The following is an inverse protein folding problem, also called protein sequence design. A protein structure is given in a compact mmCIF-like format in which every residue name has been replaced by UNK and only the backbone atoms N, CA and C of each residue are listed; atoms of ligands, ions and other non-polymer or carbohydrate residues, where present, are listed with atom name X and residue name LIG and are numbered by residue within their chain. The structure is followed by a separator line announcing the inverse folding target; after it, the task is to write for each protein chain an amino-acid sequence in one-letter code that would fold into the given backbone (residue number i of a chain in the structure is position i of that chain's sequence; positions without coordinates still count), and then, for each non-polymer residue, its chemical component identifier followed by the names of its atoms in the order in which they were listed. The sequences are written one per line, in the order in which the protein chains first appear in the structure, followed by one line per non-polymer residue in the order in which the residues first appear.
data_IF_965773131874
#
_entry.id   IF_965773131874
#
_cell.length_a   1.000
_cell.length_b   1.000
_cell.length_c   1.000
_cell.angle_alpha   90.00
_cell.angle_beta   90.00
_cell.angle_gamma   90.00
#
_symmetry.space_group_name_H-M   'P 1'
#
loop_
_entity.id
_entity.type
_entity.pdbx_description
1 polymer ?
#
# COMPACT_ATOMS: atom_id res chain seq x y z
N UNK A 1 21.29 -7.07 14.73
CA UNK A 1 20.23 -7.50 14.10
C UNK A 1 20.57 -8.25 12.82
N UNK A 2 20.43 -9.11 12.71
CA UNK A 2 20.88 -10.15 11.25
C UNK A 2 18.51 -10.43 10.84
N UNK A 3 18.32 -9.79 9.51
CA UNK A 3 17.24 -9.61 9.20
C UNK A 3 17.72 -11.14 8.45
N UNK A 4 16.71 -11.37 7.88
CA UNK A 4 16.54 -12.96 6.64
C UNK A 4 16.00 -12.49 5.55
N UNK A 5 17.06 -13.06 4.92
CA UNK A 5 16.67 -12.53 3.10
C UNK A 5 15.56 -12.09 2.86
N UNK A 6 14.33 -13.32 3.25
CA UNK A 6 13.06 -13.43 2.51
C UNK A 6 12.62 -12.02 3.86
N UNK A 7 12.57 -11.65 4.66
CA UNK A 7 11.91 -10.70 5.20
C UNK A 7 12.61 -9.44 4.44
N UNK A 8 14.08 -9.03 4.21
CA UNK A 8 14.39 -8.05 3.27
C UNK A 8 13.74 -7.68 1.93
N UNK A 9 13.78 -9.17 1.50
CA UNK A 9 13.04 -9.21 0.22
C UNK A 9 11.97 -8.45 -0.01
N UNK A 10 10.92 -9.09 1.10
CA UNK A 10 9.08 -8.52 1.23
C UNK A 10 9.20 -6.62 1.42
N UNK A 11 10.26 -6.71 2.35
CA UNK A 11 10.06 -5.27 2.97
C UNK A 11 10.83 -4.16 1.16
N UNK A 12 11.56 -4.43 0.63
CA UNK A 12 11.86 -4.20 -0.50
C UNK A 12 11.10 -3.94 -1.58
N UNK A 13 10.27 -5.63 -1.68
CA UNK A 13 8.92 -5.18 -2.74
C UNK A 13 7.76 -4.60 -2.05
N UNK A 14 7.62 -4.51 -1.16
CA UNK A 14 6.61 -3.91 -0.63
C UNK A 14 6.60 -2.19 -1.32
N UNK A 15 7.44 -1.97 -0.86
CA UNK A 15 8.05 -0.29 -1.57
C UNK A 15 7.97 -0.86 -2.77
N UNK A 16 8.69 -0.73 -3.76
CA UNK A 16 8.13 -1.20 -5.27
C UNK A 16 7.01 -1.34 -5.34
N UNK A 17 6.37 -2.51 -5.41
CA UNK A 17 4.80 -2.29 -5.83
C UNK A 17 4.06 -1.04 -5.29
N UNK A 18 4.08 -0.65 -3.98
CA UNK A 18 3.57 0.91 -3.80
C UNK A 18 4.03 1.93 -4.79
N UNK A 19 5.09 1.82 -5.72
CA UNK A 19 5.63 2.61 -6.36
C UNK A 19 4.58 2.12 -7.89
N UNK A 20 4.53 0.59 -8.26
CA UNK A 20 4.48 -0.05 -9.31
C UNK A 20 2.66 0.46 -9.41
N UNK A 21 2.04 0.49 -8.23
CA UNK A 21 0.69 1.06 -8.05
C UNK A 21 0.21 2.21 -8.93
N UNK A 22 0.76 3.53 -8.42
CA UNK A 22 0.23 4.77 -9.32
C UNK A 22 0.83 4.49 -10.69
N UNK A 23 2.30 4.30 -10.68
CA UNK A 23 2.24 4.22 -12.38
C UNK A 23 2.25 3.55 -13.22
N UNK A 24 1.47 2.28 -13.09
CA UNK A 24 0.50 1.37 -14.15
C UNK A 24 -1.00 1.37 -14.11
N UNK A 25 -1.42 2.42 -12.78
CA UNK A 25 -2.55 2.73 -12.59
C UNK A 25 -3.16 3.80 -13.88
N UNK A 26 -4.22 3.47 -15.05
CA UNK A 26 -4.46 4.40 -16.21
C UNK A 26 -4.99 5.65 -15.51
N UNK A 27 -5.07 6.64 -15.84
CA UNK A 27 -5.71 7.76 -15.56
C UNK A 27 -6.59 8.29 -16.51
N UNK A 28 -7.68 8.32 -16.29
CA UNK A 28 -8.71 8.78 -17.25
C UNK A 28 -10.25 9.52 -16.53
N UNK A 29 -10.51 9.93 -16.97
CA UNK A 29 -12.08 10.65 -16.07
C UNK A 29 -12.92 9.68 -16.09
N UNK A 30 -13.23 8.98 -14.78
CA UNK A 30 -13.90 7.54 -14.33
C UNK A 30 -15.36 8.24 -14.23
N UNK A 31 -15.46 9.14 -14.45
CA UNK A 31 -17.08 9.60 -14.81
C UNK A 31 -17.83 9.55 -15.97
N UNK A 32 -16.73 8.97 -16.77
CA UNK A 32 -16.64 9.04 -18.45
C UNK A 32 -16.34 7.46 -19.20
N UNK A 33 -17.24 7.62 -20.52
CA UNK A 33 -16.74 6.16 -21.31
C UNK A 33 -15.17 5.50 -21.29
N UNK A 34 -14.16 6.95 -21.48
CA UNK A 34 -12.72 6.64 -21.28
C UNK A 34 -12.23 6.29 -19.85
N UNK A 35 -13.14 6.69 -18.96
CA UNK A 35 -12.83 6.27 -17.35
C UNK A 35 -13.52 4.79 -17.44
N UNK A 36 -14.52 4.27 -18.02
CA UNK A 36 -14.79 2.97 -17.93
C UNK A 36 -14.16 1.99 -18.72
N UNK A 37 -13.54 2.50 -19.35
CA UNK A 37 -12.52 1.20 -20.73
C UNK A 37 -11.18 1.39 -19.76
N UNK A 38 -10.94 2.64 -18.82
CA UNK A 38 -9.54 2.30 -18.09
C UNK A 38 -9.62 1.27 -17.14
N UNK A 39 -10.95 1.36 -16.48
CA UNK A 39 -11.34 0.69 -14.87
C UNK A 39 -11.17 -0.71 -15.41
N UNK A 40 -12.09 -1.44 -16.57
CA UNK A 40 -12.42 -2.58 -17.51
C UNK A 40 -11.11 -2.64 -17.59
N UNK A 41 -10.26 -2.08 -17.61
CA UNK A 41 -8.48 -2.88 -18.16
C UNK A 41 -7.59 -3.78 -17.30
N UNK A 42 -7.19 -4.56 -18.06
CA UNK A 42 -5.95 -5.33 -17.19
C UNK A 42 -5.30 -4.40 -15.88
N UNK A 43 -4.48 -3.30 -16.69
CA UNK A 43 -3.84 -2.41 -15.93
C UNK A 43 -4.62 -1.84 -14.49
N UNK A 44 -5.55 -1.44 -14.63
CA UNK A 44 -6.44 -1.48 -13.29
C UNK A 44 -6.65 -2.36 -12.44
N UNK A 45 -6.55 -3.57 -12.87
CA UNK A 45 -6.45 -4.71 -11.82
C UNK A 45 -5.44 -5.23 -11.70
N UNK A 46 -4.06 -5.09 -11.92
CA UNK A 46 -2.65 -5.09 -12.11
C UNK A 46 -2.30 -3.94 -10.90
N UNK A 47 -2.68 -2.91 -11.03
CA UNK A 47 -2.22 -2.11 -10.19
C UNK A 47 -2.65 -1.70 -8.99
N UNK A 48 -3.52 -2.35 -9.10
CA UNK A 48 -4.77 -2.23 -7.40
C UNK A 48 -4.22 -3.52 -6.82
N UNK A 49 -4.05 -4.71 -7.24
CA UNK A 49 -2.82 -5.97 -7.31
C UNK A 49 -1.84 -5.87 -6.23
N UNK A 50 -0.76 -4.93 -6.99
CA UNK A 50 0.17 -4.27 -6.59
C UNK A 50 -0.08 -3.81 -5.00
N UNK A 51 -0.48 -2.56 -4.83
CA UNK A 51 -1.06 -1.90 -3.68
C UNK A 51 -1.50 -3.28 -2.45
N UNK A 52 -2.51 -4.40 -2.96
CA UNK A 52 -2.86 -5.37 -2.21
C UNK A 52 -1.65 -6.15 -1.50
N UNK A 53 -0.63 -6.63 -2.53
CA UNK A 53 0.72 -6.98 -2.34
C UNK A 53 1.96 -6.45 -1.55
N UNK A 54 1.52 -5.01 -1.62
CA UNK A 54 2.66 -4.39 -1.19
C UNK A 54 2.21 -4.33 0.59
N UNK A 55 0.83 -3.88 0.86
CA UNK A 55 0.21 -4.16 2.08
C UNK A 55 0.41 -5.76 2.81
N UNK A 56 0.51 -6.47 2.18
CA UNK A 56 0.81 -7.92 3.00
C UNK A 56 2.07 -8.02 3.06
N UNK A 57 3.03 -7.44 2.06
CA UNK A 57 4.52 -7.82 2.04
C UNK A 57 4.84 -6.91 3.40
N UNK A 58 4.35 -5.70 3.30
CA UNK A 58 4.77 -4.94 4.56
C UNK A 58 4.67 -5.25 5.66
N UNK A 59 3.30 -5.59 5.67
CA UNK A 59 2.79 -6.36 6.94
C UNK A 59 3.48 -7.69 7.48
N UNK A 60 4.28 -8.66 6.34
CA UNK A 60 4.79 -9.93 6.84
C UNK A 60 6.33 -9.55 7.07
N UNK A 61 6.75 -8.13 6.43
CA UNK A 61 8.43 -7.47 6.92
C UNK A 61 8.61 -7.25 7.77
N UNK A 62 7.50 -6.69 8.72
CA UNK A 62 7.56 -6.22 10.12
C UNK A 62 7.58 -7.10 11.20
N UNK A 63 6.70 -8.45 10.43
CA UNK A 63 6.56 -9.39 11.37
C UNK A 63 8.09 -10.62 11.68
N UNK A 64 8.55 -10.10 10.06
CA UNK A 64 10.14 -10.86 10.24
C UNK A 64 11.01 -9.80 11.01
N UNK A 65 10.86 -8.88 11.07
CA UNK A 65 12.01 -7.77 11.70
C UNK A 65 11.42 -7.77 13.57
N UNK A 66 10.51 -8.05 13.69
CA UNK A 66 10.02 -8.50 15.31
C UNK A 66 10.68 -9.73 15.20
N UNK A 67 10.71 -10.97 14.76
CA UNK A 67 11.39 -12.54 14.58
C UNK A 67 12.41 -12.38 14.98
N UNK A 68 13.17 -11.31 14.58
CA UNK A 68 14.98 -11.16 14.44
C UNK A 68 15.10 -10.10 15.62
N UNK A 69 14.76 -9.31 15.97
CA UNK A 69 15.21 -8.63 17.33
C UNK A 69 14.43 -9.20 18.74
N UNK A 70 13.57 -9.37 18.79
CA UNK A 70 12.24 -9.60 20.20
C UNK A 70 12.06 -8.52 20.50
N UNK A 71 12.18 -7.54 19.56
CA UNK A 71 11.42 -5.72 20.55
C UNK A 71 10.27 -6.09 20.36
N UNK A 72 9.03 -6.32 21.78
CA UNK A 72 7.90 -5.82 21.29
C UNK A 72 7.08 -5.25 20.90
N UNK A 73 7.38 -3.56 20.72
CA UNK A 73 7.60 -2.35 20.25
C UNK A 73 7.37 -2.98 18.45
N UNK A 74 7.98 -3.74 18.18
CA UNK A 74 8.20 -4.41 17.04
C UNK A 74 6.63 -5.34 16.49
N UNK A 75 6.60 -5.79 17.32
CA UNK A 75 5.57 -7.07 17.65
C UNK A 75 3.75 -5.98 17.02
N UNK A 76 3.85 -4.90 18.41
CA UNK A 76 2.74 -4.07 17.95
C UNK A 76 2.45 -3.08 17.03
N UNK A 77 3.63 -2.77 16.20
CA UNK A 77 3.51 -2.03 14.97
C UNK A 77 3.29 -3.16 14.29
N UNK A 78 3.85 -4.78 13.92
CA UNK A 78 2.76 -5.33 13.09
C UNK A 78 1.66 -5.66 13.33
N UNK A 79 1.09 -5.70 14.30
CA UNK A 79 -0.15 -6.10 14.49
C UNK A 79 -1.20 -4.96 13.90
N UNK A 80 -0.94 -4.02 14.51
CA UNK A 80 -1.43 -2.44 13.97
C UNK A 80 -1.59 -2.65 12.61
N UNK A 81 -0.44 -2.67 11.94
CA UNK A 81 -0.05 -2.93 10.37
C UNK A 81 -0.91 -4.00 9.89
N UNK A 82 -1.51 -5.10 10.70
CA UNK A 82 -2.19 -6.19 10.06
C UNK A 82 -3.77 -5.88 9.74
N UNK A 83 -4.19 -5.48 10.93
CA UNK A 83 -5.48 -5.16 11.16
C UNK A 83 -5.37 -3.80 10.32
N UNK A 84 -4.71 -2.52 9.95
CA UNK A 84 -4.75 -1.62 9.07
C UNK A 84 -4.83 -2.51 7.34
N UNK A 85 -4.15 -2.98 7.37
CA UNK A 85 -4.16 -4.20 5.90
C UNK A 85 -5.58 -4.84 5.40
N UNK A 86 -5.73 -5.54 6.43
CA UNK A 86 -7.38 -6.53 7.18
C UNK A 86 -8.56 -5.54 6.82
N UNK A 87 -8.38 -4.04 7.33
CA UNK A 87 -9.70 -3.41 7.07
C UNK A 87 -9.49 -2.56 5.72
N UNK A 88 -8.50 -2.65 4.96
CA UNK A 88 -8.23 -2.03 3.73
C UNK A 88 -8.72 -2.66 2.46
N UNK A 89 -7.81 -3.72 2.77
CA UNK A 89 -8.17 -4.73 1.40
C UNK A 89 -9.44 -5.00 0.69
N UNK A 90 -10.39 -5.16 1.82
CA UNK A 90 -11.91 -5.17 1.16
C UNK A 90 -12.31 -4.06 0.05
N UNK A 91 -11.69 -2.89 0.37
CA UNK A 91 -11.60 -2.00 -0.39
C UNK A 91 -11.43 -2.04 -1.42
N UNK A 92 -10.15 -2.45 -1.87
CA UNK A 92 -9.34 -2.81 -3.11
C UNK A 92 -9.62 -4.36 -3.62
N UNK A 93 -10.41 -4.98 -3.18
CA UNK A 93 -11.04 -6.06 -3.89
C UNK A 93 -12.46 -5.83 -4.77
N UNK A 94 -12.70 -5.02 -4.03
CA UNK A 94 -14.11 -4.31 -4.49
C UNK A 94 -13.57 -3.47 -5.95
N UNK A 95 -12.60 -2.59 -5.41
CA UNK A 95 -12.13 -1.91 -6.45
C UNK A 95 -11.66 -3.13 -7.94
N UNK A 96 -10.76 -4.06 -7.49
CA UNK A 96 -10.14 -4.89 -8.54
C UNK A 96 -11.51 -5.85 -9.26
N UNK A 97 -11.85 -6.06 -8.10
CA UNK A 97 -13.33 -7.25 -8.75
C UNK A 97 -14.44 -6.63 -9.34
N UNK A 98 -15.32 -6.11 -8.34
CA UNK A 98 -16.64 -5.07 -8.64
C UNK A 98 -16.43 -4.71 -9.46
N UNK A 99 -15.61 -3.16 -9.52
CA UNK A 99 -15.77 -2.00 -10.22
C UNK A 99 -14.90 -2.52 -11.75
N UNK A 100 -14.46 -3.13 -12.13
CA UNK A 100 -14.11 -3.61 -13.34
C UNK A 100 -15.11 -4.33 -14.25
N UNK A 101 -16.16 -5.24 -13.61
CA UNK A 101 -17.34 -5.91 -14.16
C UNK A 101 -18.33 -4.69 -14.57
N UNK A 102 -18.90 -3.88 -13.72
CA UNK A 102 -19.30 -2.98 -13.51
C UNK A 102 -18.56 -1.90 -15.00
N UNK A 103 -17.28 -1.30 -15.07
CA UNK A 103 -16.92 -0.83 -16.16
C UNK A 103 -17.29 -1.60 -17.28
N UNK A 104 -16.94 -2.87 -17.72
CA UNK A 104 -16.71 -3.18 -18.57
C UNK A 104 -18.11 -3.46 -19.08
N UNK A 105 -19.78 -3.43 -18.18
CA UNK A 105 -20.43 -3.64 -18.52
C UNK A 105 -20.80 -2.01 -19.08
N UNK A 106 -20.55 -0.54 -18.39
CA UNK A 106 -20.95 0.62 -19.15
C UNK A 106 -20.17 0.68 -20.34
N UNK A 107 -18.75 0.44 -20.32
CA UNK A 107 -18.31 0.07 -21.83
C UNK A 107 -18.83 -0.21 -23.04
N UNK A 108 -19.55 -1.58 -22.84
CA UNK A 108 -20.21 -2.24 -23.23
C UNK A 108 -21.62 -1.86 -23.79
N UNK A 109 -22.49 -1.56 -23.04
CA UNK A 109 -23.75 -0.75 -22.92
C UNK A 109 -23.63 0.90 -23.31
N UNK A 110 -22.22 1.17 -23.42
CA UNK A 110 -22.00 2.65 -24.32
C UNK A 110 -22.57 3.83 -23.42
N UNK A 111 -22.79 3.00 -21.70
CA UNK A 111 -24.15 3.94 -20.49
C UNK A 111 -23.14 4.14 -19.71
N UNK A 112 -22.19 5.46 -19.45
CA UNK A 112 -21.44 5.84 -18.32
C UNK A 112 -22.36 6.22 -17.33
N UNK A 113 -23.85 6.24 -17.22
CA UNK A 113 -24.61 5.99 -16.34
C UNK A 113 -24.64 4.77 -15.27
N UNK A 114 -23.75 4.08 -15.19
CA UNK A 114 -23.39 2.61 -14.55
C UNK A 114 -22.53 2.46 -13.62
N UNK A 115 -21.65 4.31 -14.03
CA UNK A 115 -20.38 4.32 -13.28
C UNK A 115 -20.87 4.98 -11.72
N UNK A 116 -22.38 5.09 -11.73
CA UNK A 116 -22.52 5.46 -10.34
C UNK A 116 -22.79 4.86 -9.37
N UNK A 117 -22.87 3.21 -9.70
CA UNK A 117 -22.83 1.75 -8.78
C UNK A 117 -21.60 2.03 -8.28
N UNK A 118 -20.13 2.39 -9.06
CA UNK A 118 -18.83 2.35 -8.80
C UNK A 118 -18.50 3.31 -7.20
N UNK A 119 -19.59 4.62 -7.63
CA UNK A 119 -19.45 5.81 -6.47
C UNK A 119 -20.15 5.28 -5.31
N UNK A 120 -21.42 4.32 -5.61
CA UNK A 120 -22.18 3.99 -4.54
C UNK A 120 -21.48 2.74 -3.27
N UNK A 121 -20.71 2.31 -4.20
CA UNK A 121 -20.06 1.73 -3.54
C UNK A 121 -18.57 2.31 -2.92
N UNK A 122 -18.03 3.14 -3.48
CA UNK A 122 -17.06 3.91 -2.74
C UNK A 122 -17.45 4.53 -1.53
N UNK A 123 -18.32 5.33 -1.68
CA UNK A 123 -18.77 6.46 -0.60
C UNK A 123 -19.90 5.61 -0.07
N UNK A 124 -20.12 4.31 0.39
CA UNK A 124 -20.90 3.72 1.08
C UNK A 124 -19.93 3.76 2.34
N UNK A 125 -21.32 4.36 3.61
CA UNK A 125 -20.29 4.59 4.50
C UNK A 125 -19.71 3.63 5.51
N UNK A 126 -19.69 2.22 5.47
CA UNK A 126 -18.59 1.82 6.30
C UNK A 126 -17.80 0.98 5.18
N UNK A 127 -17.91 1.37 3.98
CA UNK A 127 -16.87 0.71 3.29
C UNK A 127 -15.54 2.10 3.21
N UNK A 128 -15.92 3.25 3.11
CA UNK A 128 -14.78 4.12 3.32
C UNK A 128 -14.64 4.60 5.01
N UNK A 129 -15.38 3.91 5.83
CA UNK A 129 -14.94 4.01 7.21
C UNK A 129 -13.94 3.15 7.55
N UNK A 130 -14.22 1.98 6.40
CA UNK A 130 -13.01 1.06 6.82
C UNK A 130 -11.74 1.03 6.24
N UNK A 131 -11.62 1.76 5.22
CA UNK A 131 -10.89 1.79 4.06
C UNK A 131 -9.88 3.20 4.91
N UNK A 132 -10.54 4.31 5.31
CA UNK A 132 -9.72 5.00 6.03
C UNK A 132 -9.37 4.72 7.68
N UNK A 133 -10.13 4.26 8.28
CA UNK A 133 -9.64 3.19 9.69
C UNK A 133 -8.05 2.56 9.05
N UNK A 134 -9.04 1.65 8.17
CA UNK A 134 -7.48 0.83 7.96
C UNK A 134 -5.87 1.08 7.31
N UNK A 135 -6.46 2.73 6.68
CA UNK A 135 -4.94 3.01 6.19
C UNK A 135 -4.75 4.54 7.32
N UNK A 136 -5.33 4.49 8.34
CA UNK A 136 -4.63 5.48 9.38
C UNK A 136 -3.85 4.20 10.15
N UNK A 137 -4.25 3.44 10.46
CA UNK A 137 -3.76 2.09 11.46
C UNK A 137 -2.50 1.78 10.16
N UNK A 138 -2.43 1.96 9.38
CA UNK A 138 -1.32 0.98 8.53
C UNK A 138 0.22 2.57 8.62
N UNK A 139 -0.36 3.83 8.62
CA UNK A 139 0.24 4.95 8.89
C UNK A 139 1.05 4.39 10.20
N UNK A 140 0.25 4.21 11.89
CA UNK A 140 0.55 4.60 12.66
C UNK A 140 1.25 2.57 12.72
N UNK A 141 1.06 2.15 12.33
CA UNK A 141 2.07 0.74 12.42
C UNK A 141 3.28 1.05 12.16
N UNK A 142 3.83 1.89 10.21
CA UNK A 142 4.67 2.57 9.93
C UNK A 142 5.39 3.49 11.01
N UNK A 143 4.54 4.46 11.60
CA UNK A 143 5.14 5.55 12.33
C UNK A 143 5.69 4.61 14.02
N UNK A 144 5.09 3.51 14.80
CA UNK A 144 5.39 2.54 15.16
C UNK A 144 6.82 2.03 15.14
N UNK A 145 7.04 0.91 14.08
CA UNK A 145 7.52 0.76 13.71
C UNK A 145 9.56 1.73 13.35
N UNK A 146 8.87 3.16 12.73
CA UNK A 146 9.71 3.63 13.06
C UNK A 146 10.45 4.39 14.56
N UNK A 147 9.37 4.26 15.15
CA UNK A 147 9.67 4.48 16.81
C UNK A 147 10.65 3.60 17.52
N UNK A 148 10.54 2.09 17.21
CA UNK A 148 11.41 1.49 17.11
C UNK A 148 13.14 1.16 16.34
N UNK A 149 12.84 1.42 15.11
CA UNK A 149 14.22 0.92 14.38
C UNK A 149 15.05 2.30 14.09
N UNK A 150 14.32 3.59 14.47
CA UNK A 150 15.16 4.88 14.52
C UNK A 150 14.88 5.50 13.02
N UNK A 151 16.04 6.69 13.16
CA UNK A 151 15.99 7.86 11.99
C UNK A 151 15.76 6.77 10.56
N UNK A 152 16.50 5.68 10.04
CA UNK A 152 16.38 5.45 8.52
C UNK A 152 14.54 4.78 8.08
N UNK A 153 14.15 4.17 9.24
CA UNK A 153 12.44 3.96 8.74
C UNK A 153 11.54 4.71 8.76
N UNK A 154 12.02 6.40 9.95
CA UNK A 154 11.20 7.21 8.84
C UNK A 154 10.48 7.86 7.67
N UNK A 155 11.13 7.47 6.41
CA UNK A 155 11.16 7.57 4.95
C UNK A 155 9.57 6.72 5.06
N UNK A 156 10.14 5.53 4.93
CA UNK A 156 9.08 4.69 4.71
C UNK A 156 7.23 5.38 5.60
N UNK A 157 7.63 5.55 7.12
CA UNK A 157 6.77 5.79 7.77
C UNK A 157 6.10 6.89 7.59
N UNK A 158 6.81 8.23 6.99
CA UNK A 158 6.56 9.55 6.59
C UNK A 158 5.33 8.86 5.06
N UNK A 159 5.48 8.25 3.85
CA UNK A 159 5.21 7.38 2.86
C UNK A 159 4.04 6.71 3.62
N UNK A 160 3.64 6.05 4.31
CA UNK A 160 2.62 5.16 4.80
C UNK A 160 1.55 6.43 5.38
N UNK A 161 2.17 7.27 6.29
CA UNK A 161 1.48 8.13 6.85
C UNK A 161 0.62 9.40 5.79
N UNK A 162 1.17 9.36 4.71
CA UNK A 162 0.40 10.03 3.24
C UNK A 162 -0.36 8.87 2.94
N UNK A 163 -0.38 8.18 3.07
CA UNK A 163 -1.07 6.81 2.02
C UNK A 163 -2.58 7.61 2.32
N UNK A 164 -2.90 7.88 2.71
CA UNK A 164 -4.85 8.51 2.94
C UNK A 164 -4.89 10.25 2.09
N UNK A 165 -4.23 11.25 2.27
CA UNK A 165 -3.58 12.47 2.09
C UNK A 165 -3.45 12.28 0.13
N UNK A 166 -2.66 11.00 -0.44
CA UNK A 166 -2.48 11.36 -1.89
C UNK A 166 -3.58 11.01 -2.74
N UNK A 167 -4.55 10.21 -1.87
CA UNK A 167 -5.74 9.81 -2.88
C UNK A 167 -6.11 11.28 -3.53
N UNK A 168 -6.45 12.33 -2.49
CA UNK A 168 -6.71 13.49 -3.10
C UNK A 168 -5.78 14.39 -3.81
N UNK A 169 -4.99 14.15 -4.94
CA UNK A 169 -3.83 14.52 -5.11
C UNK A 169 -3.62 14.13 -7.34
N UNK A 170 -3.37 14.71 -7.58
CA UNK A 170 -3.04 14.42 -9.21
C UNK A 170 -2.24 13.22 -9.68
N UNK A 171 -1.99 12.69 -10.48
CA UNK A 171 -1.43 11.45 -10.44
C UNK A 171 0.34 11.52 -10.54
N UNK A 172 0.92 12.70 -10.55
CA UNK A 172 1.90 13.52 -10.64
C UNK A 172 2.65 13.07 -8.97
N UNK A 173 2.03 13.57 -8.54
CA UNK A 173 2.38 13.42 -6.41
C UNK A 173 1.60 12.19 -6.44
N UNK A 174 0.74 11.25 -6.89
CA UNK A 174 0.64 9.77 -6.21
C UNK A 174 1.91 8.57 -6.85
N UNK A 175 2.60 9.34 -7.99
CA UNK A 175 3.85 8.80 -8.38
C UNK A 175 4.80 8.80 -7.33
N UNK A 176 5.26 10.58 -6.89
CA UNK A 176 6.31 11.08 -6.29
C UNK A 176 5.73 9.97 -4.86
N UNK A 177 4.83 9.86 -3.88
CA UNK A 177 4.77 9.25 -3.41
C UNK A 177 5.10 7.74 -3.19
N UNK A 178 4.34 7.13 -4.06
CA UNK A 178 4.69 6.18 -4.53
C UNK A 178 6.80 5.47 -4.57
N UNK A 179 7.28 6.57 -4.88
CA UNK A 179 8.96 7.04 -5.18
C UNK A 179 8.98 6.89 -3.75
N UNK A 180 8.83 7.69 -2.95
CA UNK A 180 8.68 8.15 -1.16
C UNK A 180 9.10 6.70 -0.92
N UNK A 181 8.20 6.03 -0.82
CA UNK A 181 7.60 4.48 -0.30
C UNK A 181 8.92 3.23 -0.81
N UNK A 182 9.08 3.70 -1.92
CA UNK A 182 10.19 2.65 -2.68
C UNK A 182 11.52 2.99 -1.91
N UNK A 183 11.74 4.56 -2.24
CA UNK A 183 13.25 4.87 -1.47
C UNK A 183 13.31 4.46 -0.07
N UNK A 184 12.36 4.81 0.64
CA UNK A 184 11.88 4.60 2.52
C UNK A 184 12.13 2.69 2.60
N UNK A 185 11.47 2.25 2.29
CA UNK A 185 11.78 0.37 1.78
C UNK A 185 12.91 0.40 1.60
N UNK A 186 13.56 0.70 0.40
CA UNK A 186 14.78 0.30 0.00
C UNK A 186 15.83 0.74 1.07
N UNK A 187 16.04 2.06 1.84
CA UNK A 187 16.75 2.99 2.51
C UNK A 187 16.97 1.91 3.53
N UNK A 188 15.59 1.53 4.24
CA UNK A 188 15.76 0.69 5.42
C UNK A 188 16.39 -0.66 5.46
N UNK A 189 16.03 -1.41 4.11
CA UNK A 189 16.34 -2.63 3.83
C UNK A 189 18.10 -2.37 4.37
N UNK A 190 18.58 -1.98 3.54
CA UNK A 190 19.89 -1.38 3.17
C UNK A 190 20.55 -1.43 4.49
N UNK A 191 19.88 -0.46 5.65
CA UNK A 191 20.42 -0.37 6.93
C UNK A 191 20.41 -1.28 7.67
N UNK A 192 19.08 -2.97 7.48
CA UNK A 192 19.25 -4.05 8.38
C UNK A 192 19.83 -4.67 8.23
N UNK A 193 20.45 -4.32 6.66
CA UNK A 193 21.35 -5.33 6.43
C UNK A 193 23.37 -5.02 7.06
N UNK A 194 23.47 -3.59 6.75
CA UNK A 194 24.91 -3.42 7.35
C UNK A 194 24.61 -3.57 8.69
N UNK A 195 23.57 -3.33 9.68
CA UNK A 195 24.16 -4.32 11.06
C UNK A 195 24.18 -5.45 11.11
N UNK A 196 23.65 -6.20 10.06
CA UNK A 196 24.32 -7.75 10.42
C UNK A 196 25.61 -7.88 9.59
N UNK A 197 26.76 -7.02 9.22
CA UNK A 197 27.88 -7.10 8.79
C UNK A 197 28.87 -6.67 9.59
N UNK A 198 28.58 -5.93 10.53
CA UNK A 198 29.82 -5.27 11.45
C UNK A 198 30.19 -6.33 12.47
N UNK A 199 31.33 -6.71 12.38
CA UNK A 199 31.56 -7.81 13.84
C UNK A 199 32.09 -6.61 15.33
N UNK A 200 31.45 -7.42 16.14
CA UNK A 200 31.50 -7.11 17.55
C UNK A 200 33.13 -6.93 18.00
N UNK A 201 34.12 -6.09 17.84
CA UNK A 201 35.05 -5.91 17.92
C UNK A 201 35.13 -5.75 19.24
N UNK A 202 35.53 -6.75 20.02
CA UNK A 202 35.41 -7.13 21.83
C UNK A 202 37.33 -7.15 21.84
#
# INVERSE_FOLDING_TARGET
MTTSPVTRAALAASGLLFLAYPLVRPYSDETTLEGAQAMASGAWIASHLFAVAGFVLLSLALLGVYRSSGDDRLMRAAAVTWIGAGLTLPYYGAEVFGLHVIAARAAREQDASLLTLADDFRFHPAAVTMFAAGLILLGVGAVLAALALGPHAWPLAVGMALFLPQFFTPPAVRIAHGALLAAGAIWLTARLDHRAKRPVNV
#
